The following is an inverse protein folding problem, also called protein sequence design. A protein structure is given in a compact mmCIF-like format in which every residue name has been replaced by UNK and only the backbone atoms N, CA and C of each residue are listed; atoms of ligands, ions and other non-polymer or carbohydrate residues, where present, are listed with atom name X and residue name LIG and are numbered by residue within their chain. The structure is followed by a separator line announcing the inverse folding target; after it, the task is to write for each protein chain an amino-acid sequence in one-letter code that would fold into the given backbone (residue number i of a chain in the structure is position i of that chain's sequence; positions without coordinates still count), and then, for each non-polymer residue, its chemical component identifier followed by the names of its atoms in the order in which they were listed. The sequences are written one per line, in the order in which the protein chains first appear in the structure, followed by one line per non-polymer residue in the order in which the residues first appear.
data_IF_345197423334
#
_entry.id   IF_345197423334
#
_cell.length_a   1.000
_cell.length_b   1.000
_cell.length_c   1.000
_cell.angle_alpha   90.00
_cell.angle_beta   90.00
_cell.angle_gamma   90.00
#
_symmetry.space_group_name_H-M   'P 1'
#
loop_
_entity.id
_entity.type
_entity.pdbx_description
1 polymer ?
#
# COMPACT_ATOMS: atom_id res chain seq x y z
N UNK A 1 3.43 -33.88 -4.46
CA UNK A 1 4.59 -33.28 -4.34
C UNK A 1 4.49 -32.09 -5.43
N UNK A 2 5.44 -30.88 -5.45
CA UNK A 2 5.01 -29.92 -6.11
C UNK A 2 3.50 -29.12 -6.29
N UNK A 3 3.40 -28.14 -5.77
CA UNK A 3 2.71 -27.06 -6.29
C UNK A 3 2.64 -25.82 -5.26
N UNK A 4 2.73 -26.43 -3.46
CA UNK A 4 1.56 -25.74 -3.08
C UNK A 4 2.03 -24.60 -2.58
N UNK A 5 3.48 -23.88 -2.57
CA UNK A 5 4.38 -23.20 -1.85
C UNK A 5 5.21 -21.85 -2.09
N UNK A 6 5.25 -21.28 -3.91
CA UNK A 6 5.74 -20.28 -4.22
C UNK A 6 4.85 -18.92 -4.36
N UNK A 7 3.89 -19.36 -4.34
CA UNK A 7 2.55 -17.94 -4.27
C UNK A 7 2.13 -17.18 -2.70
N UNK A 8 3.45 -17.61 -1.96
CA UNK A 8 2.68 -16.76 -1.22
C UNK A 8 2.51 -15.10 -1.08
N UNK A 9 1.57 -14.53 -0.26
CA UNK A 9 1.37 -13.10 -0.30
C UNK A 9 2.61 -12.39 -0.34
N UNK A 10 3.59 -12.64 0.41
CA UNK A 10 5.34 -12.42 0.76
C UNK A 10 5.70 -12.00 -0.58
N UNK A 11 5.80 -12.62 -1.46
CA UNK A 11 6.57 -13.13 -2.81
C UNK A 11 5.72 -11.77 -3.92
N UNK A 12 4.39 -11.75 -3.32
CA UNK A 12 3.80 -10.44 -4.33
C UNK A 12 4.30 -9.18 -4.54
N UNK A 13 4.55 -8.93 -3.00
CA UNK A 13 5.40 -7.28 -2.62
C UNK A 13 6.91 -7.16 -3.31
N UNK A 14 7.61 -8.61 -3.18
CA UNK A 14 8.87 -8.54 -3.53
C UNK A 14 9.02 -8.28 -5.25
N UNK A 15 8.19 -8.80 -6.37
CA UNK A 15 8.45 -8.30 -7.20
C UNK A 15 7.83 -6.82 -7.82
N UNK A 16 6.61 -6.71 -6.87
CA UNK A 16 6.43 -5.00 -6.81
C UNK A 16 7.20 -3.73 -6.86
N UNK A 17 8.12 -4.40 -5.55
CA UNK A 17 9.12 -3.43 -4.94
C UNK A 17 10.55 -3.47 -5.90
N UNK A 18 10.45 -4.00 -6.45
CA UNK A 18 11.90 -4.63 -7.53
C UNK A 18 11.85 -3.39 -9.07
N UNK A 19 10.42 -2.99 -8.91
CA UNK A 19 10.04 -2.05 -9.95
C UNK A 19 9.36 -0.42 -9.71
N UNK A 20 10.61 -0.28 -8.22
CA UNK A 20 9.27 1.31 -8.00
C UNK A 20 10.97 1.89 -7.51
N UNK A 21 12.35 1.21 -7.55
CA UNK A 21 13.33 1.65 -7.18
C UNK A 21 14.17 2.59 -7.82
N UNK A 22 13.47 3.47 -8.28
CA UNK A 22 13.59 4.41 -9.07
C UNK A 22 13.32 6.16 -8.68
N UNK A 23 12.45 6.56 -7.67
CA UNK A 23 11.53 7.60 -7.05
C UNK A 23 11.54 7.59 -5.77
N UNK A 24 12.53 7.44 -4.79
CA UNK A 24 12.12 6.86 -3.41
C UNK A 24 11.17 8.18 -2.35
N UNK A 25 10.99 8.97 -3.42
CA UNK A 25 9.80 10.24 -2.87
C UNK A 25 8.67 9.39 -3.34
N UNK A 26 8.33 8.52 -3.89
CA UNK A 26 6.99 7.81 -4.25
C UNK A 26 6.40 6.66 -2.94
N UNK A 27 6.84 6.03 -2.36
CA UNK A 27 7.09 4.87 -1.51
C UNK A 27 5.78 5.83 -0.30
N UNK A 28 5.88 6.94 0.23
CA UNK A 28 5.47 7.61 1.45
C UNK A 28 3.94 8.67 0.87
N UNK A 29 3.75 8.40 -0.61
CA UNK A 29 2.51 9.10 -1.02
C UNK A 29 2.39 8.25 -2.35
N UNK A 30 2.60 7.20 -2.71
CA UNK A 30 1.82 6.71 -3.91
C UNK A 30 1.16 5.86 -3.22
N UNK A 31 -0.52 6.56 -3.51
CA UNK A 31 -1.93 5.95 -2.92
C UNK A 31 -2.22 4.55 -3.93
N UNK A 32 -1.40 4.40 -4.48
CA UNK A 32 -2.05 2.98 -5.27
C UNK A 32 -1.38 2.22 -4.90
N UNK A 33 0.25 2.42 -4.03
CA UNK A 33 0.67 1.31 -3.19
C UNK A 33 -0.13 1.07 -2.47
N UNK A 34 -0.35 2.26 -0.91
CA UNK A 34 -1.06 2.19 0.20
C UNK A 34 -2.16 1.16 0.07
N UNK A 35 -3.07 1.09 -1.21
CA UNK A 35 -3.95 0.59 -1.57
C UNK A 35 -3.66 -0.91 -1.74
N UNK A 36 -2.89 -1.26 -2.47
CA UNK A 36 -2.20 -2.67 -2.53
C UNK A 36 -1.77 -3.68 -1.30
N UNK A 37 -1.01 -2.49 -0.50
CA UNK A 37 -1.09 -3.04 0.86
C UNK A 37 -2.33 -3.68 1.53
N UNK A 38 -2.80 -2.30 1.54
CA UNK A 38 -4.44 -2.87 2.26
C UNK A 38 -4.99 -4.25 1.89
N UNK A 39 -5.32 -4.30 0.95
CA UNK A 39 -5.88 -5.17 -0.01
C UNK A 39 -4.92 -6.79 0.51
N UNK A 40 -3.78 -6.42 0.49
CA UNK A 40 -2.63 -8.14 0.49
C UNK A 40 -3.28 -8.10 2.05
N UNK A 41 -3.22 -6.74 3.01
CA UNK A 41 -3.43 -7.30 4.17
C UNK A 41 -4.92 -7.73 4.81
N UNK A 42 -6.13 -7.56 4.46
CA UNK A 42 -7.04 -7.93 4.03
C UNK A 42 -6.84 -9.71 3.84
N UNK A 43 -6.39 -9.57 2.43
CA UNK A 43 -6.31 -11.24 2.45
C UNK A 43 -5.53 -12.59 2.64
N UNK A 44 -4.42 -11.64 3.55
CA UNK A 44 -3.78 -12.61 4.76
C UNK A 44 -4.52 -12.57 5.98
N UNK A 45 -5.79 -12.00 6.85
CA UNK A 45 -6.62 -12.05 7.13
C UNK A 45 -7.26 -12.73 7.27
N UNK A 46 -8.10 -12.83 5.89
CA UNK A 46 -8.82 -13.90 5.45
C UNK A 46 -8.19 -15.37 4.92
N UNK A 47 -7.37 -15.35 4.74
CA UNK A 47 -6.61 -16.84 4.29
C UNK A 47 -5.99 -17.28 5.83
N UNK A 48 -6.49 -16.59 7.36
CA UNK A 48 -5.78 -16.96 8.74
C UNK A 48 -4.40 -17.06 9.04
N UNK A 49 -3.86 -16.26 7.57
CA UNK A 49 -2.08 -16.26 7.71
C UNK A 49 -1.55 -15.50 8.93
N UNK A 50 -2.84 -14.22 9.63
CA UNK A 50 -2.34 -13.56 10.71
C UNK A 50 -3.56 -12.98 11.18
N UNK A 51 -3.33 -12.79 13.00
CA UNK A 51 -4.31 -12.81 13.67
C UNK A 51 -4.87 -11.76 13.73
N UNK A 52 -6.01 -11.16 13.94
CA UNK A 52 -7.07 -10.74 14.06
C UNK A 52 -6.41 -8.94 14.73
N UNK A 53 -6.20 -9.41 15.84
CA UNK A 53 -5.42 -7.90 16.44
C UNK A 53 -4.06 -7.26 15.30
N UNK A 54 -3.33 -8.28 15.32
CA UNK A 54 -2.38 -7.80 14.14
C UNK A 54 -2.63 -7.28 12.89
N UNK A 55 -3.88 -7.86 12.40
CA UNK A 55 -4.49 -6.73 10.98
C UNK A 55 -5.24 -5.97 11.39
N UNK A 56 -5.90 -5.43 12.63
CA UNK A 56 -6.36 -4.48 12.97
C UNK A 56 -5.17 -3.24 13.27
N UNK A 57 -4.28 -4.20 13.69
CA UNK A 57 -2.79 -2.63 14.23
C UNK A 57 -2.85 -2.13 12.70
N UNK A 58 -2.44 -2.84 11.75
CA UNK A 58 -2.04 -2.66 10.82
C UNK A 58 -2.60 -2.01 9.88
N UNK A 59 -4.09 -2.63 9.58
CA UNK A 59 -4.41 -2.11 8.94
C UNK A 59 -4.95 -0.11 9.33
N UNK A 60 -4.85 -0.07 10.41
CA UNK A 60 -5.33 1.39 10.94
C UNK A 60 -3.77 2.18 10.68
N UNK A 61 -2.52 1.36 10.76
CA UNK A 61 -1.58 2.19 10.26
C UNK A 61 -1.28 2.40 8.61
N UNK A 62 -1.69 1.50 7.91
CA UNK A 62 -2.05 1.40 6.14
C UNK A 62 -3.34 2.83 6.09
N UNK A 63 -4.02 3.03 6.60
CA UNK A 63 -5.23 3.89 6.90
C UNK A 63 -4.77 5.24 6.69
N UNK A 64 -4.15 5.64 8.08
CA UNK A 64 -3.68 6.43 8.37
C UNK A 64 -2.47 7.23 6.97
N UNK A 65 -1.64 6.44 6.62
CA UNK A 65 -1.20 6.71 5.63
C UNK A 65 -1.81 7.03 4.39
N UNK A 66 -2.78 5.88 3.90
CA UNK A 66 -3.43 6.33 2.60
C UNK A 66 -3.99 7.87 3.12
N UNK A 67 -4.68 8.35 4.13
CA UNK A 67 -5.36 9.38 4.35
C UNK A 67 -4.58 11.00 3.73
N UNK A 68 -3.21 10.89 4.50
CA UNK A 68 -2.31 11.56 4.26
C UNK A 68 -1.36 11.99 2.92
N UNK A 69 -1.73 10.94 2.40
CA UNK A 69 -0.80 10.58 1.02
C UNK A 69 -2.08 11.22 0.19
N UNK A 70 -3.65 10.85 0.44
CA UNK A 70 -4.69 11.81 -0.44
C UNK A 70 -4.69 13.29 -0.21
N UNK A 71 -4.25 13.49 0.76
CA UNK A 71 -4.41 14.59 1.53
C UNK A 71 -2.83 15.45 0.79
N UNK A 72 -2.23 15.23 0.65
CA UNK A 72 -1.13 15.50 0.05
C UNK A 72 -1.70 15.49 -1.77
N UNK A 73 -2.13 14.56 -2.29
CA UNK A 73 -2.35 15.11 -3.85
C UNK A 73 -3.72 16.15 -3.80
N UNK A 74 -4.33 16.02 -2.98
CA UNK A 74 -5.29 17.06 -2.81
C UNK A 74 -4.83 18.68 -3.30
N UNK A 75 -4.38 18.86 -1.85
CA UNK A 75 -3.72 20.40 -2.01
C UNK A 75 -2.11 20.92 -2.55
N UNK A 76 -1.52 19.57 -3.63
CA UNK A 76 -0.86 19.56 -5.10
C UNK A 76 -1.71 20.19 -5.85
N UNK A 77 -3.03 19.14 -5.93
CA UNK A 77 -3.74 19.58 -7.21
C UNK A 77 -4.11 21.10 -6.82
N UNK A 78 -4.91 21.54 -5.77
CA UNK A 78 -5.40 22.74 -5.65
C UNK A 78 -4.49 24.02 -6.40
N UNK A 79 -3.40 23.90 -5.75
CA UNK A 79 -1.88 24.62 -5.64
C UNK A 79 -1.71 24.74 -7.63
N UNK A 80 -1.73 23.96 -8.05
CA UNK A 80 -1.58 23.73 -9.95
C UNK A 80 -3.10 24.80 -10.46
N UNK A 81 -3.88 24.10 -10.01
CA UNK A 81 -5.04 24.77 -10.85
C UNK A 81 -5.02 26.62 -9.91
N UNK A 82 -4.51 26.84 -8.67
CA UNK A 82 -4.12 28.23 -8.28
C UNK A 82 -3.51 29.05 -9.38
N UNK A 83 -2.44 28.29 -9.65
CA UNK A 83 -1.20 28.92 -10.73
C UNK A 83 -1.42 29.38 -12.28
N UNK A 84 -2.90 28.66 -12.67
CA UNK A 84 -3.29 28.58 -13.96
C UNK A 84 -4.21 29.78 -14.06
N UNK A 85 -4.97 30.38 -13.23
CA UNK A 85 -6.04 31.43 -12.77
C UNK A 85 -4.73 32.93 -12.92
#
# INVERSE_FOLDING_TARGET
MIHKLLLSPVTLIVKVGQKIKEEADKELYDVSFIQQKIVHLQMMYELGEIPEDAYIEKEKELLLRYEAAKEYELKRWESMMKKQK
#
